data_IF_509150948090
#
_entry.id   IF_509150948090
#
_cell.length_a   1.000
_cell.length_b   1.000
_cell.length_c   1.000
_cell.angle_alpha   90.00
_cell.angle_beta   90.00
_cell.angle_gamma   90.00
#
_symmetry.space_group_name_H-M   'P 1'
#
loop_
_entity.id
_entity.type
_entity.pdbx_description
1 polymer ?
#
# COMPACT_ATOMS: atom_id res chain seq x y z
N UNK A 1 12.36 -6.40 1.12
CA UNK A 1 11.18 -5.45 0.67
C UNK A 1 11.41 -3.91 1.18
N UNK A 2 10.87 -3.08 0.74
CA UNK A 2 11.10 -1.56 0.92
C UNK A 2 9.82 -1.13 1.06
N UNK A 3 9.40 -0.65 1.69
CA UNK A 3 8.02 0.42 1.60
C UNK A 3 8.09 1.37 2.28
N UNK A 4 8.18 2.77 0.96
CA UNK A 4 8.53 4.21 1.24
C UNK A 4 7.00 4.80 1.74
N UNK A 5 6.79 5.79 2.69
CA UNK A 5 5.59 6.29 2.66
C UNK A 5 5.16 7.75 3.26
N UNK A 6 4.31 8.49 3.15
CA UNK A 6 3.72 9.69 3.75
C UNK A 6 2.31 10.15 3.49
N UNK A 7 2.47 10.61 4.85
CA UNK A 7 0.50 10.93 5.19
C UNK A 7 0.58 13.00 4.88
N UNK A 8 -0.74 12.74 3.84
CA UNK A 8 -0.83 13.99 3.61
C UNK A 8 -2.26 14.50 4.26
N UNK A 9 -2.29 15.28 5.60
CA UNK A 9 -3.53 15.12 6.83
C UNK A 9 -4.93 16.01 5.69
N UNK A 10 -4.20 17.30 5.24
CA UNK A 10 -5.41 17.29 4.55
C UNK A 10 -6.12 17.25 4.19
N UNK A 11 -5.49 16.07 2.71
CA UNK A 11 -6.75 15.22 2.13
C UNK A 11 -7.20 13.67 3.19
N UNK A 12 -6.64 13.56 4.15
CA UNK A 12 -6.42 12.17 4.65
C UNK A 12 -5.85 10.84 4.10
N UNK A 13 -4.77 11.10 3.17
CA UNK A 13 -4.24 10.43 1.89
C UNK A 13 -3.13 9.51 2.91
N UNK A 14 -2.83 8.16 2.88
CA UNK A 14 -1.51 7.21 3.28
C UNK A 14 -0.90 7.31 1.61
N UNK A 15 0.11 8.05 1.00
CA UNK A 15 0.57 7.27 0.05
C UNK A 15 2.11 6.41 0.44
N UNK A 16 1.83 5.20 -0.62
CA UNK A 16 2.93 4.02 0.01
C UNK A 16 3.40 3.64 -1.39
N UNK A 17 4.84 3.60 -1.66
CA UNK A 17 5.59 2.71 -2.71
C UNK A 17 5.97 1.58 -2.34
N UNK A 18 6.39 0.38 -3.21
CA UNK A 18 6.12 -0.46 -2.16
C UNK A 18 7.58 -1.25 -3.70
N UNK A 19 8.89 -1.48 -3.23
CA UNK A 19 10.39 -1.73 -3.95
C UNK A 19 10.74 -3.19 -3.68
N UNK A 20 11.38 -3.88 -4.95
CA UNK A 20 12.27 -4.72 -4.35
C UNK A 20 11.48 -6.22 -4.92
N UNK A 21 11.96 -7.11 -3.78
CA UNK A 21 11.26 -8.44 -3.79
C UNK A 21 10.15 -8.72 -2.41
N UNK A 22 9.56 -9.56 -2.49
CA UNK A 22 8.30 -9.66 -1.55
C UNK A 22 9.00 -10.31 -0.39
N UNK A 23 9.03 -9.94 0.87
CA UNK A 23 9.02 -10.71 2.17
C UNK A 23 8.01 -10.54 2.89
N UNK A 24 7.36 -11.15 3.41
CA UNK A 24 6.51 -10.97 4.35
C UNK A 24 6.99 -10.59 5.54
N UNK A 25 8.43 -10.85 6.08
CA UNK A 25 8.65 -10.61 7.69
C UNK A 25 8.55 -9.20 7.28
N UNK A 26 9.38 -8.56 6.48
CA UNK A 26 9.48 -7.63 6.23
C UNK A 26 8.24 -6.27 5.90
N UNK A 27 7.56 -6.98 5.20
CA UNK A 27 6.14 -6.27 5.40
C UNK A 27 5.12 -6.27 6.52
N UNK A 28 5.70 -7.36 7.80
CA UNK A 28 4.91 -7.15 9.02
C UNK A 28 5.54 -6.43 9.75
N UNK A 29 7.19 -6.04 9.89
CA UNK A 29 7.82 -5.27 10.09
C UNK A 29 7.68 -3.67 10.12
N UNK A 30 7.92 -3.43 8.75
CA UNK A 30 7.52 -1.78 8.16
C UNK A 30 6.08 -1.58 8.47
N UNK A 31 4.94 -2.43 8.25
CA UNK A 31 3.63 -1.89 8.32
C UNK A 31 3.55 -1.73 9.57
N UNK A 32 3.62 -2.93 10.43
CA UNK A 32 3.50 -2.24 12.07
C UNK A 32 3.87 -0.91 12.56
N UNK A 33 5.19 -0.50 11.94
CA UNK A 33 5.59 0.66 11.81
C UNK A 33 4.74 1.53 11.62
N UNK A 34 4.13 1.90 10.57
CA UNK A 34 3.40 2.87 10.10
C UNK A 34 1.87 3.05 10.65
N UNK A 35 1.22 1.57 11.07
CA UNK A 35 0.23 1.51 12.40
C UNK A 35 0.24 2.38 13.47
N UNK A 36 2.07 2.34 13.72
CA UNK A 36 2.14 3.05 15.51
C UNK A 36 1.73 4.66 14.94
N UNK A 37 2.20 5.34 14.14
CA UNK A 37 1.96 6.61 13.31
C UNK A 37 0.45 7.57 13.89
N UNK A 38 0.56 8.17 14.76
CA UNK A 38 -0.59 8.62 15.34
C UNK A 38 -1.76 8.97 14.68
N UNK A 39 -1.53 9.74 13.12
CA UNK A 39 -2.08 9.79 11.91
C UNK A 39 -2.77 9.32 11.38
N UNK A 40 -2.62 7.93 11.42
CA UNK A 40 -2.80 6.54 10.78
C UNK A 40 -4.15 6.40 11.18
N UNK A 41 -5.11 6.81 12.10
CA UNK A 41 -6.53 6.52 12.55
C UNK A 41 -7.30 7.81 11.56
N UNK A 42 -6.28 8.32 11.02
CA UNK A 42 -7.46 9.71 10.02
C UNK A 42 -7.37 9.48 8.99
N UNK A 43 -6.71 8.37 8.29
CA UNK A 43 -6.41 7.74 7.28
C UNK A 43 -8.17 7.32 6.51
N UNK A 44 -8.31 7.76 5.36
CA UNK A 44 -9.45 7.64 4.41
C UNK A 44 -9.31 6.85 3.28
N UNK A 45 -8.01 6.96 2.71
CA UNK A 45 -7.99 7.10 1.41
C UNK A 45 -6.35 6.30 0.90
N UNK A 46 -5.85 5.82 0.80
CA UNK A 46 -4.48 4.59 0.09
C UNK A 46 -4.35 4.80 -1.26
N UNK A 47 -3.39 5.10 -1.79
CA UNK A 47 -2.84 4.93 -2.48
C UNK A 47 -1.33 3.93 -2.61
N UNK A 48 -1.23 2.68 -3.18
CA UNK A 48 -0.36 1.84 -2.87
C UNK A 48 -0.02 1.43 -4.39
N UNK A 49 1.45 2.13 -4.36
CA UNK A 49 2.12 1.22 -5.64
C UNK A 49 3.25 0.57 -5.69
N UNK A 50 2.81 -0.59 -6.40
CA UNK A 50 3.20 -1.41 -6.28
C UNK A 50 3.80 -2.35 -7.84
N UNK A 51 4.24 -0.88 -8.65
CA UNK A 51 4.98 -1.38 -9.90
C UNK A 51 6.50 -2.02 -9.82
N UNK A 52 7.30 -1.38 -8.37
CA UNK A 52 8.28 -2.12 -8.63
C UNK A 52 8.57 -2.84 -7.66
N UNK A 53 7.72 -3.29 -7.38
CA UNK A 53 8.03 -4.86 -6.54
C UNK A 53 7.30 -6.40 -7.01
N UNK A 54 8.49 -6.86 -7.09
CA UNK A 54 8.19 -8.84 -7.44
C UNK A 54 7.23 -9.07 -6.29
N UNK A 55 6.33 -9.60 -6.33
CA UNK A 55 5.03 -10.47 -5.54
C UNK A 55 5.27 -11.85 -6.09
N UNK A 56 5.86 -12.18 -6.78
CA UNK A 56 5.54 -13.88 -7.13
C UNK A 56 5.46 -14.47 -5.95
N UNK A 57 6.33 -14.61 -4.60
CA UNK A 57 6.00 -15.36 -3.70
C UNK A 57 5.45 -14.80 -3.17
N UNK A 58 4.17 -13.74 -3.04
CA UNK A 58 3.77 -13.63 -2.04
C UNK A 58 2.28 -14.30 -2.20
N UNK A 59 2.39 -15.19 -3.65
CA UNK A 59 1.56 -15.76 -3.46
C UNK A 59 1.34 -17.05 -2.49
N UNK A 60 2.36 -17.40 -1.75
CA UNK A 60 2.33 -18.69 -1.16
C UNK A 60 1.92 -18.26 0.64
N UNK A 61 1.89 -17.03 0.59
CA UNK A 61 1.71 -15.92 1.83
C UNK A 61 -0.03 -15.60 1.88
N UNK A 62 -0.38 -15.69 1.43
CA UNK A 62 -1.50 -15.14 0.58
C UNK A 62 -2.49 -14.78 2.11
N UNK A 63 -2.68 -16.31 2.88
CA UNK A 63 -3.78 -16.47 3.21
C UNK A 63 -3.36 -15.67 5.31
N UNK A 64 -1.92 -15.60 5.14
CA UNK A 64 -1.42 -14.92 6.35
C UNK A 64 -1.45 -13.64 5.75
N UNK A 65 -0.97 -13.04 4.92
CA UNK A 65 -1.02 -11.53 5.06
C UNK A 65 -2.59 -11.09 4.90
N UNK A 66 -3.65 -12.07 4.47
CA UNK A 66 -5.25 -11.48 5.05
C UNK A 66 -5.53 -11.51 6.36
N UNK A 67 -4.75 -12.59 6.75
CA UNK A 67 -4.57 -12.77 8.55
C UNK A 67 -4.04 -11.62 9.47
N UNK A 68 -2.75 -11.33 8.82
CA UNK A 68 -2.32 -10.11 9.47
C UNK A 68 -2.79 -8.98 9.71
N UNK A 69 -3.42 -8.70 8.02
CA UNK A 69 -4.22 -7.32 8.04
C UNK A 69 -5.54 -7.14 8.85
N UNK A 70 -6.55 -8.06 8.64
CA UNK A 70 -7.57 -8.42 9.63
C UNK A 70 -7.23 -8.12 11.26
N UNK A 71 -6.51 -9.14 11.42
CA UNK A 71 -5.78 -8.85 12.99
C UNK A 71 -5.57 -6.87 13.41
N UNK A 72 -4.62 -6.50 12.31
CA UNK A 72 -3.63 -5.23 12.56
C UNK A 72 -4.57 -3.79 12.12
N UNK A 73 -5.38 -4.18 11.16
CA UNK A 73 -6.08 -2.83 10.66
C UNK A 73 -7.55 -2.95 11.17
N UNK A 74 -7.94 -1.69 11.44
CA UNK A 74 -9.17 -1.54 12.27
C UNK A 74 -9.76 -0.45 11.65
N UNK A 75 -9.10 0.51 11.09
CA UNK A 75 -9.65 1.74 10.88
C UNK A 75 -10.26 0.99 8.88
N UNK A 76 -11.23 1.51 8.75
CA UNK A 76 -11.74 1.58 7.54
C UNK A 76 -11.45 2.82 6.95
N UNK A 77 -10.71 2.08 5.46
CA UNK A 77 -9.84 3.01 4.01
C UNK A 77 -10.45 2.52 3.19
N UNK A 78 -10.35 3.29 1.60
CA UNK A 78 -10.82 3.60 0.60
C UNK A 78 -8.87 3.01 0.00
N UNK A 79 -8.67 1.67 -0.97
CA UNK A 79 -7.30 1.42 -0.96
C UNK A 79 -7.12 1.24 -2.61
N UNK A 80 -6.46 2.60 -3.41
CA UNK A 80 -6.23 1.78 -4.99
C UNK A 80 -4.46 1.64 -5.29
N UNK A 81 -4.67 0.44 -5.49
CA UNK A 81 -3.38 -0.44 -6.06
C UNK A 81 -3.02 0.55 -7.28
N UNK A 82 -1.99 0.93 -7.57
CA UNK A 82 -0.91 1.04 -9.00
C UNK A 82 -0.37 -0.02 -8.93
N UNK A 83 -0.87 -0.41 -10.21
CA UNK A 83 -0.03 -1.98 -10.95
C UNK A 83 0.52 -1.74 -12.58
N UNK A 84 1.27 -2.31 -12.65
CA UNK A 84 1.73 -2.33 -13.75
C UNK A 84 2.14 -3.90 -14.87
N UNK A 85 2.24 -4.87 -13.83
CA UNK A 85 2.42 -6.16 -14.84
C UNK A 85 1.20 -7.05 -14.50
N UNK A 86 1.55 -8.39 -15.45
CA UNK A 86 0.20 -9.33 -15.01
C UNK A 86 0.39 -9.97 -13.95
N UNK A 87 1.87 -10.53 -13.68
CA UNK A 87 2.03 -11.50 -12.30
C UNK A 87 1.80 -10.60 -10.85
N UNK A 88 1.57 -9.39 -10.97
CA UNK A 88 1.51 -8.41 -9.61
C UNK A 88 -0.34 -8.45 -10.15
N UNK A 89 -0.76 -8.20 -11.45
CA UNK A 89 -2.67 -8.23 -11.17
C UNK A 89 -2.82 -9.54 -10.45
N UNK A 90 -2.21 -10.41 -11.26
CA UNK A 90 -3.55 -11.64 -10.75
C UNK A 90 -3.27 -12.00 -9.37
N UNK A 91 -1.88 -11.58 -8.26
CA UNK A 91 -2.18 -11.77 -7.03
C UNK A 91 -2.76 -10.36 -6.07
N UNK A 92 -2.52 -9.39 -6.55
CA UNK A 92 -3.15 -8.63 -5.90
C UNK A 92 -4.76 -8.69 -6.15
N UNK A 93 -5.40 -9.19 -7.29
CA UNK A 93 -6.60 -9.13 -7.32
C UNK A 93 -7.01 -10.25 -6.54
N UNK A 94 -6.69 -11.39 -6.54
CA UNK A 94 -6.56 -12.83 -5.41
C UNK A 94 -6.72 -12.16 -4.09
N UNK A 95 -5.75 -11.05 -3.58
CA UNK A 95 -5.57 -10.70 -2.07
C UNK A 95 -6.75 -9.75 -1.54
N UNK A 96 -6.87 -8.83 -3.03
CA UNK A 96 -8.60 -8.17 -3.00
C UNK A 96 -9.96 -8.87 -2.67
N UNK A 97 -9.87 -10.16 -3.43
CA UNK A 97 -11.15 -11.03 -3.25
C UNK A 97 -11.40 -11.59 -1.92
N UNK A 98 -9.81 -12.25 -1.00
CA UNK A 98 -10.43 -12.29 0.11
C UNK A 98 -10.19 -11.37 1.00
N UNK A 99 -9.97 -10.34 0.41
CA UNK A 99 -9.97 -8.84 1.72
C UNK A 99 -11.56 -7.82 1.74
N UNK A 100 -12.03 -8.47 0.27
CA UNK A 100 -13.85 -7.98 -0.07
C UNK A 100 -14.36 -8.69 0.53
N UNK A 101 -14.43 -9.86 0.83
CA UNK A 101 -15.49 -10.46 1.76
C UNK A 101 -14.95 -10.41 3.45
N UNK A 102 -13.90 -10.02 3.67
CA UNK A 102 -14.04 -8.96 5.49
C UNK A 102 -14.24 -7.54 5.17
N UNK A 103 -14.93 -7.39 4.17
CA UNK A 103 -15.90 -5.85 4.40
C UNK A 103 -14.50 -4.63 3.80
N UNK A 104 -12.97 -4.80 3.66
CA UNK A 104 -12.54 -3.46 3.20
C UNK A 104 -12.72 -3.89 1.69
N UNK A 105 -12.30 -2.46 1.49
CA UNK A 105 -12.79 -1.12 0.30
C UNK A 105 -11.48 -1.41 -0.74
N UNK A 106 -11.22 -2.06 -1.96
CA UNK A 106 -10.13 -2.11 -2.62
C UNK A 106 -10.19 -2.06 -3.80
N UNK A 107 -9.43 -1.25 -4.35
CA UNK A 107 -9.38 -1.70 -6.24
C UNK A 107 -7.82 -1.38 -7.09
N UNK A 108 -7.94 -1.62 -8.19
CA UNK A 108 -6.66 -1.50 -8.63
C UNK A 108 -6.95 -0.79 -9.75
N UNK A 109 -5.56 -0.45 -10.23
CA UNK A 109 -5.67 0.18 -11.54
C UNK A 109 -4.05 0.13 -12.27
N UNK A 110 -3.74 0.52 -13.42
CA UNK A 110 -2.71 0.70 -14.63
C UNK A 110 -2.05 1.65 -14.52
N UNK A 111 -2.75 3.71 -14.18
CA UNK A 111 -2.34 4.64 -14.46
C UNK A 111 -2.53 5.32 -12.96
N UNK A 112 -2.28 6.59 -13.07
CA UNK A 112 -2.32 7.33 -12.14
C UNK A 112 -3.62 8.24 -12.33
N UNK A 113 -3.84 8.71 -13.59
CA UNK A 113 -5.31 9.39 -13.64
C UNK A 113 -6.27 8.23 -13.31
N UNK A 114 -6.47 7.00 -13.78
CA UNK A 114 -7.10 6.20 -12.96
C UNK A 114 -7.14 6.13 -11.76
N UNK A 115 -6.17 6.28 -10.74
CA UNK A 115 -6.09 6.06 -9.63
C UNK A 115 -6.61 7.08 -8.76
N UNK A 116 -6.49 8.21 -9.15
CA UNK A 116 -6.76 9.52 -8.84
C UNK A 116 -8.34 9.89 -8.90
N UNK A 117 -8.77 9.33 -10.05
CA UNK A 117 -10.03 9.44 -10.47
C UNK A 117 -10.91 8.30 -9.30
N UNK A 118 -10.49 7.18 -9.19
CA UNK A 118 -11.04 6.32 -8.12
C UNK A 118 -11.43 6.87 -6.77
N UNK A 119 -9.88 7.56 -6.31
CA UNK A 119 -9.66 8.32 -5.30
C UNK A 119 -10.68 9.58 -5.11
N UNK A 120 -10.62 9.76 -5.91
CA UNK A 120 -11.54 11.39 -5.84
C UNK A 120 -10.33 12.02 -5.12
N UNK A 121 -9.17 12.68 -5.74
CA UNK A 121 -8.07 13.25 -5.69
C UNK A 121 -7.69 14.48 -6.10
N UNK A 122 -7.78 15.65 -6.02
CA UNK A 122 -7.47 16.92 -6.76
C UNK A 122 -6.11 17.23 -7.57
N UNK A 123 -5.26 15.78 -7.63
CA UNK A 123 -3.98 15.96 -8.22
C UNK A 123 -4.07 15.75 -9.64
N UNK A 124 -3.20 16.40 -10.03
CA UNK A 124 -2.56 15.40 -11.73
C UNK A 124 -1.30 14.82 -11.36
N UNK A 125 -1.71 13.72 -12.66
CA UNK A 125 -1.22 12.51 -12.54
C UNK A 125 0.89 12.67 -12.29
N UNK A 126 1.03 14.14 -12.75
CA UNK A 126 2.29 14.77 -12.89
C UNK A 126 2.54 15.27 -11.47
N UNK A 127 1.39 15.76 -10.97
CA UNK A 127 2.04 15.91 -9.04
C UNK A 127 2.24 14.77 -8.53
N UNK A 128 1.07 14.00 -8.68
CA UNK A 128 1.05 12.40 -7.88
C UNK A 128 2.27 11.56 -8.21
N UNK A 129 3.20 11.85 -9.57
CA UNK A 129 4.12 10.89 -10.22
C UNK A 129 5.08 11.54 -9.22
N UNK A 130 5.31 12.48 -9.19
CA UNK A 130 6.06 13.73 -8.46
C UNK A 130 6.22 13.15 -7.04
N UNK A 131 5.05 13.14 -5.75
CA UNK A 131 5.44 13.12 -4.76
C UNK A 131 5.80 11.60 -4.80
N UNK A 132 5.31 10.77 -5.33
CA UNK A 132 5.49 8.76 -5.24
C UNK A 132 7.27 8.70 -5.48
N UNK A 133 8.30 9.72 -6.13
CA UNK A 133 9.39 9.80 -5.96
C UNK A 133 10.03 10.17 -5.19
N UNK A 134 9.47 11.34 -4.14
CA UNK A 134 10.00 11.94 -2.82
C UNK A 134 9.46 11.67 -1.61
N UNK A 135 8.79 10.76 -1.83
CA UNK A 135 7.82 9.70 -0.33
C UNK A 135 9.04 10.31 1.00
N UNK A 136 9.03 11.05 2.16
CA UNK A 136 10.02 11.36 2.67
C UNK A 136 10.32 10.52 4.20
N UNK A 137 9.53 9.27 4.38
CA UNK A 137 9.51 8.15 5.06
C UNK A 137 9.96 6.84 4.30
N UNK A 138 11.21 6.30 4.75
CA UNK A 138 11.61 4.88 4.57
C UNK A 138 11.94 3.90 5.71
N UNK A 139 11.03 3.15 5.99
CA UNK A 139 10.99 2.24 6.92
C UNK A 139 12.34 1.20 6.40
N UNK A 140 13.49 1.65 6.19
CA UNK A 140 14.58 0.71 6.16
C UNK A 140 15.06 -0.03 7.51
N UNK A 141 14.51 -1.61 7.78
CA UNK A 141 14.74 -2.20 8.22
C UNK A 141 16.00 -2.50 8.87
N UNK A 142 17.29 -1.88 8.54
CA UNK A 142 18.72 -2.18 8.29
C UNK A 142 19.19 -1.05 8.99
N UNK A 143 18.48 0.26 9.90
CA UNK A 143 18.51 0.94 10.89
C UNK A 143 18.50 0.26 12.09
N UNK A 144 18.74 -0.92 12.87
CA UNK A 144 18.76 -1.62 14.04
C UNK A 144 20.49 -0.86 14.29
N UNK A 145 20.08 0.47 14.41
CA UNK A 145 21.25 1.11 16.28
C UNK A 145 20.64 1.42 17.25
N UNK A 146 21.07 0.86 18.14
CA UNK A 146 20.51 1.32 19.77
C UNK A 146 19.70 2.60 20.34
#
# INVERSE_FOLDING_TARGET
>A
MVIKFQFYKETGLLVMKYSGSWSFQDYKDQFNMILKIPEFKQIKKVLSDVTEINLESCYKELDALVKFREQHVKSKYFNVHLISNSANTAIIHLYHQQLREKGFEYEYCSTLEQALTLLNLPYSAFEMGYMLEHLEHDVDSKNKSI
#
